data_IF_123525861933
#
_entry.id   IF_123525861933
#
_cell.length_a   1.000
_cell.length_b   1.000
_cell.length_c   1.000
_cell.angle_alpha   90.00
_cell.angle_beta   90.00
_cell.angle_gamma   90.00
#
_symmetry.space_group_name_H-M   'P 1'
#
loop_
_entity.id
_entity.type
_entity.pdbx_description
1 polymer ?
#
# COMPACT_ATOMS: atom_id res chain seq x y z
N UNK A 1 50.02 -19.67 32.76
CA UNK A 1 50.10 -18.89 32.00
C UNK A 1 49.03 -17.81 31.68
N UNK A 2 48.68 -16.99 32.67
CA UNK A 2 46.89 -16.58 32.78
C UNK A 2 47.27 -15.76 31.49
N UNK A 3 46.04 -15.74 30.40
CA UNK A 3 46.24 -14.87 29.47
C UNK A 3 44.79 -13.89 30.32
N UNK A 4 44.88 -12.27 30.84
CA UNK A 4 44.42 -11.51 30.56
C UNK A 4 43.46 -10.97 29.55
N UNK A 5 42.04 -11.36 29.53
CA UNK A 5 41.14 -10.83 29.14
C UNK A 5 40.73 -9.23 29.13
N UNK A 6 41.72 -8.67 29.64
CA UNK A 6 41.05 -7.25 29.59
C UNK A 6 40.75 -6.53 28.45
N UNK A 7 41.11 -7.08 27.23
CA UNK A 7 41.27 -5.79 26.27
C UNK A 7 39.54 -6.38 24.85
N UNK A 8 38.71 -6.70 25.23
CA UNK A 8 37.80 -7.16 24.32
C UNK A 8 36.29 -6.60 24.48
N UNK A 9 36.39 -5.90 25.62
CA UNK A 9 35.04 -5.52 25.57
C UNK A 9 35.04 -3.96 26.04
N UNK A 10 35.36 -3.51 25.34
CA UNK A 10 35.12 -1.90 24.70
C UNK A 10 33.56 -1.41 24.82
N UNK A 11 33.16 -0.93 25.64
CA UNK A 11 31.43 -0.55 25.80
C UNK A 11 31.49 0.38 24.35
N UNK A 12 31.88 1.26 24.21
CA UNK A 12 31.58 2.35 22.48
C UNK A 12 31.86 1.08 21.75
N UNK A 13 32.78 0.12 21.18
CA UNK A 13 32.64 -0.74 20.18
C UNK A 13 30.90 -1.65 20.18
N UNK A 14 30.69 -2.11 21.30
CA UNK A 14 29.32 -2.37 21.44
C UNK A 14 28.09 -1.96 21.22
N UNK A 15 28.54 -0.53 21.53
CA UNK A 15 27.30 0.53 21.52
C UNK A 15 27.01 0.90 19.85
N UNK A 16 28.46 1.03 19.16
CA UNK A 16 28.27 1.04 17.56
C UNK A 16 27.66 0.02 17.06
N UNK A 17 28.49 -1.04 17.63
CA UNK A 17 27.59 -2.28 16.64
C UNK A 17 25.96 -2.62 16.92
N UNK A 18 25.57 -2.07 18.26
CA UNK A 18 24.40 -2.32 18.49
C UNK A 18 23.56 -1.38 17.78
N UNK A 19 24.10 0.13 17.32
CA UNK A 19 23.38 1.54 16.56
C UNK A 19 23.41 0.91 15.10
N UNK A 20 24.87 0.33 14.34
CA UNK A 20 25.20 0.40 12.92
C UNK A 20 23.72 -1.39 12.82
N UNK A 21 23.49 -2.09 14.20
CA UNK A 21 22.62 -3.12 13.58
C UNK A 21 21.04 -2.46 13.60
N UNK A 22 20.78 -1.62 14.55
CA UNK A 22 19.36 -1.38 14.63
C UNK A 22 19.29 -0.08 13.19
N UNK A 23 19.97 0.50 12.75
CA UNK A 23 20.62 1.55 11.67
C UNK A 23 20.07 0.61 10.34
N UNK A 24 20.53 -0.50 9.93
CA UNK A 24 20.21 -1.74 9.36
C UNK A 24 18.80 -2.08 9.56
N UNK A 25 18.52 -2.53 10.41
CA UNK A 25 17.07 -2.53 11.19
C UNK A 25 15.87 -1.67 10.78
N UNK A 26 16.25 -0.89 10.70
CA UNK A 26 15.45 0.13 10.11
C UNK A 26 15.12 0.89 8.64
N UNK A 27 16.49 0.23 8.28
CA UNK A 27 16.28 0.33 6.32
C UNK A 27 15.61 -1.28 5.79
N UNK A 28 15.26 -1.87 6.62
CA UNK A 28 14.44 -3.07 5.91
C UNK A 28 12.59 -2.76 5.87
N UNK A 29 12.04 -1.26 6.09
CA UNK A 29 10.92 -1.21 6.61
C UNK A 29 10.48 0.14 5.44
N UNK A 30 10.54 -0.37 4.27
CA UNK A 30 9.78 0.00 3.20
C UNK A 30 9.65 -0.62 1.93
N UNK A 31 9.24 -1.59 2.30
CA UNK A 31 8.86 -3.19 1.31
C UNK A 31 7.26 -3.47 1.71
N UNK A 32 6.26 -1.91 1.92
CA UNK A 32 4.85 -2.31 1.91
C UNK A 32 4.74 -1.99 0.67
N UNK A 33 5.38 -2.76 -0.72
CA UNK A 33 4.64 -3.24 -1.94
C UNK A 33 3.34 -4.30 -0.92
N UNK A 34 2.35 -3.83 -0.35
CA UNK A 34 0.97 -5.05 -0.59
C UNK A 34 0.70 -4.55 -1.49
N UNK A 35 0.91 -5.02 -2.82
CA UNK A 35 0.39 -5.01 -4.07
C UNK A 35 -0.61 -6.51 -3.81
N UNK A 36 -1.62 -5.82 -3.28
CA UNK A 36 -3.26 -7.04 -2.57
C UNK A 36 -3.65 -6.90 -4.44
N UNK A 37 -3.24 -7.98 -5.26
CA UNK A 37 -3.63 -8.09 -6.12
C UNK A 37 -4.92 -7.86 -7.04
N UNK A 38 -5.90 -6.61 -6.30
CA UNK A 38 -6.96 -6.11 -6.66
C UNK A 38 -6.89 -4.95 -7.00
N UNK A 39 -6.94 -4.80 -8.42
CA UNK A 39 -7.12 -3.48 -8.83
C UNK A 39 -7.90 -2.51 -8.16
N UNK A 40 -7.25 -1.42 -7.91
CA UNK A 40 -7.81 -0.27 -7.31
C UNK A 40 -8.77 0.33 -8.26
N UNK A 41 -9.77 0.20 -8.51
CA UNK A 41 -10.88 0.94 -9.16
C UNK A 41 -11.28 2.10 -8.52
N UNK A 42 -10.96 3.41 -9.47
CA UNK A 42 -11.03 4.80 -9.05
C UNK A 42 -12.84 4.48 -9.01
N UNK A 43 -13.66 5.38 -7.66
CA UNK A 43 -14.62 5.57 -7.65
C UNK A 43 -15.26 6.25 -8.47
N UNK A 44 -15.77 6.71 -9.28
CA UNK A 44 -16.28 7.50 -9.89
C UNK A 44 -17.93 7.52 -10.01
N UNK A 45 -18.22 8.63 -10.49
CA UNK A 45 -19.92 8.56 -10.42
C UNK A 45 -19.91 9.82 -12.27
N UNK A 46 -21.15 9.39 -12.73
CA UNK A 46 -21.84 10.06 -13.56
C UNK A 46 -23.51 9.43 -13.23
N UNK A 47 -23.99 10.50 -14.22
CA UNK A 47 -25.20 10.66 -14.18
C UNK A 47 -26.32 9.55 -15.17
N UNK A 48 -26.95 9.31 -14.74
CA UNK A 48 -27.69 8.46 -15.56
C UNK A 48 -28.80 9.21 -16.65
N UNK A 49 -28.43 9.37 -17.63
CA UNK A 49 -29.26 9.55 -18.76
C UNK A 49 -29.95 8.84 -19.17
N UNK A 50 -30.09 7.42 -19.01
CA UNK A 50 -31.35 6.46 -19.93
C UNK A 50 -32.81 7.18 -19.05
N UNK A 51 -33.40 7.37 -20.02
CA UNK A 51 -34.81 8.23 -19.57
C UNK A 51 -35.96 6.75 -19.13
N UNK A 52 -35.56 5.10 -19.28
CA UNK A 52 -35.92 3.99 -19.16
C UNK A 52 -35.09 3.72 -18.12
N UNK A 53 -34.34 3.99 -17.15
CA UNK A 53 -33.68 3.42 -16.20
C UNK A 53 -34.60 4.00 -14.90
N UNK A 54 -34.22 2.74 -14.08
CA UNK A 54 -34.94 3.21 -12.51
C UNK A 54 -33.99 4.12 -11.44
N UNK A 55 -33.04 4.68 -12.32
CA UNK A 55 -31.87 5.51 -11.63
C UNK A 55 -31.91 6.73 -12.19
N UNK A 56 -33.18 6.66 -13.42
CA UNK A 56 -32.78 7.66 -14.06
C UNK A 56 -32.36 9.29 -13.57
N UNK A 57 -31.72 10.41 -14.04
CA UNK A 57 -30.97 11.36 -12.85
C UNK A 57 -30.55 11.29 -11.55
N UNK A 58 -30.22 9.86 -11.81
CA UNK A 58 -29.16 9.84 -10.20
C UNK A 58 -27.39 9.51 -10.59
N UNK A 59 -26.80 10.24 -9.69
CA UNK A 59 -25.32 9.52 -9.91
C UNK A 59 -25.31 8.13 -9.30
N UNK A 60 -24.40 7.56 -10.57
CA UNK A 60 -23.93 6.23 -10.17
C UNK A 60 -22.96 5.85 -10.65
N UNK A 61 -22.19 5.08 -9.90
CA UNK A 61 -20.86 4.26 -10.10
C UNK A 61 -20.54 3.48 -9.58
N UNK A 62 -19.13 2.71 -9.29
CA UNK A 62 -18.90 1.15 -8.64
C UNK A 62 -19.60 1.05 -7.37
N UNK A 63 -19.37 1.93 -6.84
CA UNK A 63 -20.09 1.85 -5.46
C UNK A 63 -21.66 1.62 -5.73
N UNK A 64 -22.35 1.57 -6.14
CA UNK A 64 -24.04 1.67 -6.44
C UNK A 64 -23.74 0.28 -6.47
N UNK A 65 -22.81 -0.47 -7.50
CA UNK A 65 -22.82 -2.45 -7.79
C UNK A 65 -22.23 -2.94 -6.80
N UNK A 66 -21.85 -2.38 -5.75
CA UNK A 66 -21.10 -3.04 -4.59
C UNK A 66 -21.57 -4.33 -4.14
N UNK A 67 -20.68 -5.29 -4.67
CA UNK A 67 -21.22 -7.04 -4.57
C UNK A 67 -21.40 -7.58 -5.87
N UNK A 68 -21.37 -7.07 -6.79
CA UNK A 68 -21.90 -7.75 -8.47
C UNK A 68 -20.83 -7.34 -9.22
N UNK A 69 -20.86 -7.92 -10.14
CA UNK A 69 -20.17 -7.94 -11.39
C UNK A 69 -20.75 -6.82 -12.41
N UNK A 70 -19.83 -6.10 -12.32
CA UNK A 70 -20.23 -4.65 -13.01
C UNK A 70 -18.90 -4.10 -14.28
N UNK A 71 -19.46 -3.79 -15.61
CA UNK A 71 -18.53 -3.31 -16.34
C UNK A 71 -18.53 -1.78 -16.70
N UNK A 72 -17.20 -1.56 -17.42
CA UNK A 72 -17.18 -0.16 -17.78
C UNK A 72 -17.07 0.33 -18.47
N UNK A 73 -17.06 1.27 -19.80
CA UNK A 73 -16.41 1.81 -21.14
C UNK A 73 -16.86 3.33 -21.30
N UNK A 74 -15.43 3.45 -21.67
CA UNK A 74 -15.20 4.91 -21.26
C UNK A 74 -15.24 4.96 -23.34
N UNK A 75 -15.62 5.26 -24.24
CA UNK A 75 -15.24 5.37 -25.89
C UNK A 75 -14.44 7.08 -25.75
N UNK A 76 -13.90 6.61 -26.57
CA UNK A 76 -12.95 8.01 -27.54
C UNK A 76 -13.64 9.10 -27.97
N UNK A 77 -13.88 10.15 -27.87
CA UNK A 77 -14.71 11.34 -28.63
C UNK A 77 -13.46 11.30 -29.90
N UNK A 78 -13.58 10.89 -30.83
CA UNK A 78 -12.30 11.13 -32.40
C UNK A 78 -12.19 12.11 -32.56
#
# INVERSE_FOLDING_TARGET
>A
MAMNYKCLFNNSFIFKLFFYGVLALTVACDLTDQENNQPQYIDFSLEDINPNSATHGSMIGPSFYGGDVSGYYFGDQG
#
